data_IF_008239756537
#
_entry.id   IF_008239756537
#
_cell.length_a   1.000
_cell.length_b   1.000
_cell.length_c   1.000
_cell.angle_alpha   90.00
_cell.angle_beta   90.00
_cell.angle_gamma   90.00
#
_symmetry.space_group_name_H-M   'P 1'
#
loop_
_entity.id
_entity.type
_entity.pdbx_description
1 polymer ?
#
# COMPACT_ATOMS: atom_id res chain seq x y z
N UNK A 1 -9.51 2.56 -14.21
CA UNK A 1 -8.55 2.25 -15.12
C UNK A 1 -7.86 3.82 -14.83
N UNK A 2 -8.77 4.96 -14.29
CA UNK A 2 -7.62 6.28 -14.16
C UNK A 2 -6.36 6.35 -13.21
N UNK A 3 -7.12 5.55 -11.89
CA UNK A 3 -6.00 5.32 -10.98
C UNK A 3 -4.64 4.33 -11.60
N UNK A 4 -4.73 3.32 -12.22
CA UNK A 4 -3.80 3.02 -12.90
C UNK A 4 -2.91 3.12 -13.92
N UNK A 5 -3.37 4.78 -15.10
CA UNK A 5 -2.93 4.96 -15.37
C UNK A 5 -3.01 6.05 -14.90
N UNK A 6 -2.65 7.18 -13.66
CA UNK A 6 -2.27 8.06 -13.49
C UNK A 6 -0.89 7.21 -12.21
N UNK A 7 -1.13 6.20 -11.69
CA UNK A 7 0.12 4.81 -11.27
C UNK A 7 0.98 5.04 -12.17
N UNK A 8 1.03 4.67 -13.41
CA UNK A 8 1.42 4.14 -14.88
C UNK A 8 2.22 5.61 -15.43
N UNK A 9 1.89 6.56 -15.20
CA UNK A 9 1.91 8.11 -15.80
C UNK A 9 3.05 8.53 -14.85
N UNK A 10 2.76 8.35 -13.26
CA UNK A 10 4.15 8.82 -12.55
C UNK A 10 5.09 7.52 -12.81
N UNK A 11 4.93 6.28 -12.60
CA UNK A 11 6.41 5.54 -13.24
C UNK A 11 6.68 5.55 -14.38
N UNK A 12 6.18 6.07 -15.44
CA UNK A 12 6.85 7.01 -16.75
C UNK A 12 7.36 8.03 -16.52
N UNK A 13 7.27 8.98 -16.03
CA UNK A 13 7.90 10.17 -15.78
C UNK A 13 9.28 10.01 -14.86
N UNK A 14 9.14 9.11 -14.03
CA UNK A 14 10.23 9.04 -12.86
C UNK A 14 11.44 8.17 -13.54
N UNK A 15 10.69 6.80 -14.52
CA UNK A 15 11.84 6.41 -15.51
C UNK A 15 12.94 6.91 -16.65
N UNK A 16 12.03 7.65 -16.86
CA UNK A 16 12.53 9.25 -18.19
C UNK A 16 12.75 10.29 -17.31
N UNK A 17 12.99 10.15 -15.82
CA UNK A 17 13.62 11.60 -15.45
C UNK A 17 15.03 11.78 -15.31
N UNK A 18 15.32 13.07 -14.73
CA UNK A 18 17.06 13.07 -15.19
C UNK A 18 17.96 12.82 -13.59
N UNK A 19 18.64 12.63 -13.27
CA UNK A 19 19.45 12.28 -12.52
C UNK A 19 20.03 14.06 -11.80
N UNK A 20 19.62 13.85 -10.13
CA UNK A 20 19.90 15.15 -9.59
C UNK A 20 21.69 15.32 -9.22
N UNK A 21 22.31 14.07 -9.09
CA UNK A 21 23.58 14.25 -9.08
C UNK A 21 24.36 12.72 -9.74
N UNK A 22 25.33 13.00 -10.41
CA UNK A 22 26.01 11.74 -11.34
C UNK A 22 26.95 11.19 -10.32
N UNK A 23 26.02 10.11 -9.57
CA UNK A 23 26.71 9.53 -8.96
C UNK A 23 27.27 8.09 -9.82
N UNK A 24 28.56 7.53 -9.07
CA UNK A 24 28.80 6.29 -9.48
C UNK A 24 28.46 5.09 -8.55
N UNK A 25 27.44 4.53 -9.20
CA UNK A 25 26.85 3.38 -8.50
C UNK A 25 27.99 2.61 -7.53
N UNK A 26 28.04 3.13 -6.40
CA UNK A 26 28.96 1.78 -5.39
C UNK A 26 28.18 1.40 -4.54
N UNK A 27 27.66 0.12 -5.35
CA UNK A 27 26.99 -0.86 -4.94
C UNK A 27 27.58 -2.00 -3.60
N UNK A 28 28.49 -1.57 -3.68
CA UNK A 28 29.73 -1.90 -2.30
C UNK A 28 30.05 -1.17 -1.24
N UNK A 29 29.65 0.18 -1.46
CA UNK A 29 30.00 1.21 -0.25
C UNK A 29 30.32 0.69 0.38
N UNK A 30 31.27 0.82 1.11
CA UNK A 30 31.83 0.75 2.53
C UNK A 30 30.36 0.98 3.50
N UNK A 31 30.64 0.08 4.64
CA UNK A 31 29.09 -0.16 5.73
C UNK A 31 29.85 1.13 6.58
N UNK A 32 29.84 2.53 6.47
CA UNK A 32 30.21 3.75 7.32
C UNK A 32 29.88 4.77 7.54
N UNK A 33 28.52 4.98 8.38
CA UNK A 33 27.80 5.28 8.71
C UNK A 33 26.20 5.34 8.84
N UNK A 34 25.78 4.70 10.28
CA UNK A 34 24.37 5.05 10.72
C UNK A 34 23.51 4.09 9.43
N UNK A 35 24.02 2.56 9.62
CA UNK A 35 23.01 1.65 8.97
C UNK A 35 21.75 1.35 10.46
N UNK A 36 20.87 1.91 9.50
CA UNK A 36 18.93 1.46 9.76
C UNK A 36 19.17 0.11 10.27
N UNK A 37 19.20 -0.59 11.26
CA UNK A 37 19.04 -2.33 11.66
C UNK A 37 18.08 -2.77 10.21
N UNK A 38 18.54 -3.66 10.40
CA UNK A 38 17.90 -4.43 8.63
C UNK A 38 16.29 -4.75 9.51
N UNK A 39 15.73 -4.73 10.70
CA UNK A 39 14.44 -5.00 11.43
C UNK A 39 13.89 -3.71 11.23
N UNK A 40 14.27 -2.51 11.01
CA UNK A 40 13.53 -1.49 11.60
C UNK A 40 13.15 -0.85 9.69
N UNK A 41 14.30 -1.23 8.94
CA UNK A 41 13.89 -1.06 7.60
C UNK A 41 13.22 -2.26 7.05
N UNK A 42 12.82 -3.70 7.43
CA UNK A 42 11.76 -4.44 7.23
C UNK A 42 10.72 -3.70 7.71
N UNK A 43 10.39 -3.56 9.01
CA UNK A 43 9.11 -3.15 9.78
C UNK A 43 8.53 -2.00 8.62
N UNK A 44 9.36 -1.34 8.41
CA UNK A 44 8.91 0.17 8.03
C UNK A 44 8.54 0.22 5.84
N UNK A 45 9.18 -0.85 5.36
CA UNK A 45 9.16 -1.24 4.06
C UNK A 45 7.95 -2.62 3.67
N UNK A 46 8.01 -3.27 4.91
CA UNK A 46 6.62 -4.46 4.72
C UNK A 46 5.45 -4.27 4.64
N UNK A 47 4.75 -3.07 4.82
CA UNK A 47 3.52 -2.59 4.42
C UNK A 47 3.32 -2.66 3.03
N UNK A 48 4.40 -2.19 2.50
CA UNK A 48 4.26 -2.19 0.64
C UNK A 48 3.88 -3.29 -0.01
N UNK A 49 4.60 -4.36 0.76
CA UNK A 49 3.94 -5.92 -0.09
C UNK A 49 2.87 -6.21 0.36
N UNK A 50 2.01 -5.44 1.13
CA UNK A 50 0.71 -6.06 1.74
C UNK A 50 -0.73 -6.02 1.07
N UNK A 51 -1.91 -6.19 0.81
CA UNK A 51 -3.01 -6.14 0.40
C UNK A 51 -3.20 -7.04 -0.93
N UNK A 52 -2.41 -7.96 -0.67
CA UNK A 52 -2.74 -9.33 -1.63
C UNK A 52 -4.58 -10.04 -1.56
N UNK A 53 -4.95 -9.99 -0.04
CA UNK A 53 -5.85 -10.10 0.25
C UNK A 53 -7.48 -9.51 0.05
N UNK A 54 -6.90 -8.19 -0.80
CA UNK A 54 -7.69 -7.39 -0.89
C UNK A 54 -8.72 -7.68 -2.60
N UNK A 55 -8.21 -8.57 -2.83
CA UNK A 55 -9.12 -9.38 -4.06
C UNK A 55 -9.46 -10.81 -3.48
N UNK A 56 -9.30 -11.31 -2.52
CA UNK A 56 -10.77 -11.83 -2.44
C UNK A 56 -11.41 -11.50 -1.41
N UNK A 57 -11.29 -10.64 -0.20
CA UNK A 57 -12.25 -10.05 0.24
C UNK A 57 -13.73 -9.14 -0.66
N UNK A 58 -13.11 -9.36 -1.80
CA UNK A 58 -14.28 -8.62 -2.99
C UNK A 58 -14.64 -9.75 -3.59
N UNK A 59 -14.28 -11.10 -3.58
CA UNK A 59 -14.41 -12.01 -4.65
C UNK A 59 -15.96 -12.51 -4.50
N UNK A 60 -16.88 -12.17 -3.86
CA UNK A 60 -18.19 -12.54 -4.42
C UNK A 60 -18.85 -11.04 -5.26
N UNK A 61 -18.14 -10.29 -5.54
CA UNK A 61 -18.02 -9.72 -6.89
C UNK A 61 -18.23 -9.61 -8.29
N UNK A 62 -16.89 -11.04 -8.12
CA UNK A 62 -16.35 -11.24 -9.44
C UNK A 62 -17.21 -12.14 -9.79
N UNK A 63 -17.37 -12.47 -11.43
CA UNK A 63 -18.13 -13.33 -12.34
C UNK A 63 -17.47 -14.59 -12.15
N UNK A 64 -16.22 -14.53 -12.33
CA UNK A 64 -15.49 -15.95 -12.11
C UNK A 64 -14.33 -16.22 -10.98
N UNK A 65 -14.80 -15.91 -9.74
CA UNK A 65 -13.60 -16.18 -8.80
C UNK A 65 -12.77 -16.84 -8.49
N UNK A 66 -12.72 -17.81 -9.15
CA UNK A 66 -12.13 -19.31 -9.10
C UNK A 66 -10.41 -19.03 -10.15
N UNK A 67 -10.98 -18.27 -11.03
CA UNK A 67 -10.07 -17.90 -11.98
C UNK A 67 -9.28 -16.41 -12.41
N UNK A 68 -10.36 -15.80 -11.67
CA UNK A 68 -10.08 -14.05 -11.18
C UNK A 68 -8.99 -13.93 -10.60
N UNK A 69 -9.32 -14.79 -8.83
CA UNK A 69 -8.42 -14.14 -7.73
C UNK A 69 -6.71 -14.91 -8.24
N UNK A 70 -6.96 -16.16 -8.12
CA UNK A 70 -5.35 -16.55 -8.90
C UNK A 70 -4.40 -15.55 -10.08
N UNK A 71 -4.92 -15.76 -10.81
CA UNK A 71 -4.43 -15.07 -12.38
C UNK A 71 -3.81 -13.36 -11.70
N UNK A 72 -5.63 -12.68 -11.49
CA UNK A 72 -4.96 -11.48 -11.06
C UNK A 72 -4.08 -11.35 -10.00
N UNK A 73 -3.97 -11.76 -9.11
CA UNK A 73 -2.95 -12.00 -7.41
C UNK A 73 -1.59 -12.43 -8.04
N UNK A 74 -1.65 -13.05 -8.60
CA UNK A 74 0.18 -13.69 -9.60
C UNK A 74 0.65 -12.25 -10.42
N UNK A 75 -0.31 -11.83 -11.03
CA UNK A 75 0.15 -10.78 -12.15
C UNK A 75 -0.09 -9.44 -11.53
N UNK A 76 -0.33 -9.00 -10.57
CA UNK A 76 -0.18 -7.82 -9.19
C UNK A 76 1.03 -8.07 -8.42
N UNK A 77 1.35 -9.30 -7.78
CA UNK A 77 2.42 -9.82 -7.10
C UNK A 77 3.69 -9.72 -8.05
N UNK A 78 3.87 -10.40 -9.50
CA UNK A 78 4.77 -10.28 -10.44
C UNK A 78 4.92 -8.55 -10.79
N UNK A 79 4.00 -8.09 -11.30
CA UNK A 79 4.40 -6.63 -11.22
C UNK A 79 5.18 -5.59 -9.98
N UNK A 80 4.18 -6.17 -9.44
CA UNK A 80 4.97 -5.46 -7.82
C UNK A 80 6.38 -5.77 -7.62
N UNK A 81 6.60 -6.77 -7.75
CA UNK A 81 8.11 -6.91 -8.25
C UNK A 81 8.94 -6.70 -8.24
N UNK A 82 8.81 -6.33 -10.09
CA UNK A 82 9.20 -5.87 -10.85
C UNK A 82 9.76 -4.60 -10.92
N UNK A 83 8.24 -4.12 -10.17
CA UNK A 83 8.41 -2.36 -9.94
C UNK A 83 9.53 -2.44 -8.54
N UNK A 84 9.53 -2.90 -7.73
CA UNK A 84 10.19 -3.18 -6.37
C UNK A 84 11.48 -2.82 -6.35
N UNK A 85 11.73 -4.27 -7.34
CA UNK A 85 13.41 -4.17 -7.90
C UNK A 85 13.26 -3.06 -8.67
N UNK A 86 12.88 -2.57 -9.77
CA UNK A 86 13.72 -2.04 -10.87
C UNK A 86 13.89 0.04 -10.01
N UNK A 87 12.74 0.30 -9.18
CA UNK A 87 13.06 1.52 -8.23
C UNK A 87 13.99 1.77 -7.32
N UNK A 88 14.54 0.81 -6.46
CA UNK A 88 15.74 1.46 -5.97
C UNK A 88 16.77 1.59 -6.88
N UNK A 89 16.85 0.61 -7.74
CA UNK A 89 18.42 0.76 -8.66
C UNK A 89 18.30 1.75 -9.28
N UNK A 90 16.87 2.69 -9.91
CA UNK A 90 16.56 3.81 -10.39
C UNK A 90 16.91 5.21 -9.59
N UNK A 91 16.75 5.02 -8.37
CA UNK A 91 16.63 5.85 -7.12
C UNK A 91 18.73 5.81 -7.03
N UNK A 92 19.45 5.10 -7.31
CA UNK A 92 20.73 4.72 -6.64
C UNK A 92 21.87 5.36 -7.27
N UNK A 93 20.91 5.06 -8.73
CA UNK A 93 21.62 5.86 -9.77
C UNK A 93 21.87 6.83 -10.23
N UNK A 94 20.88 8.15 -9.36
CA UNK A 94 20.33 9.04 -9.80
C UNK A 94 20.64 10.20 -8.35
N UNK A 95 20.97 9.76 -7.23
CA UNK A 95 20.38 10.48 -6.44
C UNK A 95 21.73 9.63 -5.01
N UNK A 96 22.42 10.61 -4.22
CA UNK A 96 23.13 10.07 -2.75
C UNK A 96 22.65 9.60 -2.19
N UNK A 97 22.49 9.05 -1.03
CA UNK A 97 21.95 8.07 -0.14
C UNK A 97 21.70 8.99 1.04
N UNK A 98 22.43 10.25 0.80
CA UNK A 98 22.15 11.13 1.80
C UNK A 98 20.53 12.08 1.20
N UNK A 99 20.90 12.36 0.50
CA UNK A 99 19.74 13.27 -0.50
C UNK A 99 18.22 12.41 -0.51
N UNK A 100 18.54 11.12 -0.56
CA UNK A 100 17.21 10.35 -0.30
C UNK A 100 16.71 10.00 1.05
N UNK A 101 17.41 10.36 2.05
CA UNK A 101 17.00 10.58 2.87
C UNK A 101 16.44 12.17 3.95
N UNK A 102 17.06 12.98 3.45
CA UNK A 102 17.28 14.05 3.47
C UNK A 102 15.83 14.73 2.87
N UNK A 103 15.58 14.46 2.00
CA UNK A 103 14.20 14.71 0.57
C UNK A 103 13.17 14.34 0.61
N UNK A 104 11.88 13.97 1.18
CA UNK A 104 11.04 12.73 1.21
C UNK A 104 10.20 12.85 -0.06
N UNK A 105 10.61 13.67 -0.73
CA UNK A 105 10.02 14.28 -2.53
C UNK A 105 10.95 13.93 -3.17
N UNK A 106 11.95 13.58 -3.09
CA UNK A 106 13.30 13.79 -4.24
C UNK A 106 12.43 13.17 -6.04
N UNK A 107 11.61 11.54 -5.78
CA UNK A 107 11.19 11.47 -6.69
C UNK A 107 10.35 12.67 -7.73
N UNK A 108 9.50 13.20 -6.75
CA UNK A 108 9.02 14.62 -7.89
C UNK A 108 9.84 15.22 -8.37
N UNK A 109 11.09 15.80 -7.74
CA UNK A 109 12.70 16.33 -8.03
C UNK A 109 13.06 16.14 -9.43
N UNK A 110 13.52 14.01 -9.06
CA UNK A 110 13.84 13.59 -10.48
C UNK A 110 12.91 13.02 -11.44
N UNK A 111 11.69 13.43 -11.84
CA UNK A 111 10.59 13.21 -12.21
C UNK A 111 10.82 13.88 -13.74
N UNK A 112 10.03 13.88 -14.94
CA UNK A 112 10.59 14.34 -16.31
C UNK A 112 9.25 15.60 -15.94
N UNK A 113 7.60 14.84 -14.98
CA UNK A 113 6.85 15.65 -14.76
C UNK A 113 6.55 15.48 -13.30
N UNK A 114 7.21 16.16 -12.54
CA UNK A 114 7.26 16.13 -10.82
C UNK A 114 5.45 15.94 -10.41
N UNK A 115 4.30 17.16 -10.65
CA UNK A 115 3.29 16.74 -10.27
C UNK A 115 2.88 15.42 -10.82
N UNK A 116 2.96 14.29 -11.71
CA UNK A 116 2.52 13.28 -12.22
C UNK A 116 3.02 12.07 -10.57
N UNK A 117 4.04 12.34 -10.04
CA UNK A 117 4.67 12.03 -8.77
C UNK A 117 3.34 11.87 -7.68
N UNK A 118 2.75 12.71 -7.62
CA UNK A 118 2.00 13.40 -6.57
C UNK A 118 0.60 12.63 -6.96
N UNK A 119 0.32 12.88 -8.73
CA UNK A 119 -0.79 12.02 -8.79
C UNK A 119 -1.06 10.39 -8.84
N UNK A 120 0.12 9.66 -8.54
CA UNK A 120 0.37 8.47 -8.65
C UNK A 120 0.31 7.91 -7.08
N UNK A 121 0.63 8.71 -6.33
CA UNK A 121 0.96 8.74 -4.86
C UNK A 121 -1.01 8.96 -4.71
N UNK A 122 -1.27 10.08 -4.65
CA UNK A 122 -2.83 10.20 -4.77
C UNK A 122 -4.01 9.05 -4.95
N UNK A 123 -3.32 8.85 -6.09
CA UNK A 123 -4.58 7.61 -6.92
C UNK A 123 -4.05 6.71 -6.23
N UNK A 124 -3.14 5.73 -5.94
CA UNK A 124 -2.60 4.50 -5.11
C UNK A 124 -3.38 4.53 -3.98
N UNK A 125 -3.35 5.43 -2.79
CA UNK A 125 -3.21 5.87 -1.53
C UNK A 125 -4.93 5.77 -1.41
N UNK A 126 -5.49 6.13 -2.30
CA UNK A 126 -7.06 6.65 -2.34
C UNK A 126 -7.69 5.22 -2.88
N UNK A 127 -6.83 4.86 -3.90
CA UNK A 127 -7.23 3.29 -4.41
C UNK A 127 -7.39 1.95 -2.93
N UNK A 128 -6.22 1.97 -2.54
CA UNK A 128 -6.02 1.61 -1.14
C UNK A 128 -6.91 1.85 -0.28
N UNK A 129 -7.07 3.02 0.15
CA UNK A 129 -8.06 3.31 1.29
C UNK A 129 -9.63 3.16 0.73
N UNK A 130 -9.84 3.08 -0.34
CA UNK A 130 -11.44 2.54 -0.81
C UNK A 130 -11.24 1.25 -0.81
N UNK A 131 -10.08 0.41 -1.12
CA UNK A 131 -10.49 -0.83 -1.13
C UNK A 131 -10.50 -1.35 0.55
N UNK A 132 -9.63 -0.75 1.51
CA UNK A 132 -9.87 -1.26 2.50
C UNK A 132 -11.59 -0.57 3.42
N UNK A 133 -11.75 0.34 3.27
CA UNK A 133 -13.39 0.78 3.52
C UNK A 133 -14.08 -0.27 3.09
N UNK A 134 -14.26 -0.92 2.12
CA UNK A 134 -15.25 -1.65 1.25
C UNK A 134 -15.00 -3.41 2.18
N UNK A 135 -13.64 -3.75 2.25
CA UNK A 135 -13.08 -5.04 2.25
C UNK A 135 -13.60 -5.78 3.57
N UNK A 136 -12.80 -4.63 4.87
CA UNK A 136 -12.37 -4.45 5.99
C UNK A 136 -13.90 -5.03 6.69
N UNK A 137 -14.79 -4.04 6.54
CA UNK A 137 -16.61 -4.15 6.76
C UNK A 137 -16.89 -5.74 6.29
N UNK A 138 -16.91 -5.96 5.62
CA UNK A 138 -16.98 -7.64 4.93
C UNK A 138 -16.00 -8.41 5.39
N UNK A 139 -15.50 -8.50 5.51
CA UNK A 139 -14.50 -9.58 6.85
C UNK A 139 -14.80 -9.35 8.35
N UNK A 140 -15.04 -8.25 8.53
CA UNK A 140 -15.65 -7.88 10.13
C UNK A 140 -17.33 -8.42 10.30
N UNK A 141 -18.01 -8.49 9.33
CA UNK A 141 -19.25 -8.88 9.39
C UNK A 141 -19.23 -10.92 9.14
N UNK A 142 -18.42 -11.23 8.04
CA UNK A 142 -18.27 -12.96 8.32
C UNK A 142 -18.04 -13.54 9.76
N UNK A 143 -16.83 -12.82 10.32
CA UNK A 143 -16.89 -13.55 11.09
C UNK A 143 -17.42 -13.44 12.21
N UNK A 144 -18.22 -12.23 12.03
CA UNK A 144 -19.23 -12.12 13.31
C UNK A 144 -20.39 -13.39 12.98
N UNK A 145 -20.71 -13.54 11.72
CA UNK A 145 -21.70 -14.92 11.39
C UNK A 145 -20.98 -15.81 11.83
N UNK A 146 -19.67 -16.05 12.07
CA UNK A 146 -19.06 -17.58 11.72
C UNK A 146 -18.85 -18.10 13.04
N UNK A 147 -19.03 -17.24 14.02
CA UNK A 147 -19.14 -16.77 15.38
C UNK A 147 -17.79 -17.39 16.36
N UNK A 148 -16.85 -16.33 15.11
CA UNK A 148 -15.51 -16.09 15.70
C UNK A 148 -15.12 -15.19 16.60
N UNK A 149 -15.94 -14.51 16.77
CA UNK A 149 -16.07 -12.95 17.54
C UNK A 149 -17.15 -13.27 18.75
N UNK A 150 -17.02 -12.82 19.91
CA UNK A 150 -17.15 -13.07 21.03
C UNK A 150 -18.65 -12.11 20.88
N UNK A 151 -19.70 -12.99 22.21
CA UNK A 151 -21.43 -13.00 21.63
C UNK A 151 -21.91 -11.63 21.53
N UNK A 152 -20.98 -10.44 22.14
CA UNK A 152 -21.29 -9.32 21.95
C UNK A 152 -21.09 -8.60 20.94
N UNK A 153 -20.51 -8.69 19.97
CA UNK A 153 -19.85 -8.52 19.18
C UNK A 153 -21.05 -8.82 17.39
N UNK A 154 -21.14 -9.78 18.14
CA UNK A 154 -22.86 -10.98 17.19
C UNK A 154 -23.40 -9.74 16.25
N UNK A 155 -24.08 -8.50 16.56
CA UNK A 155 -24.84 -7.81 15.98
C UNK A 155 -23.80 -6.83 14.85
N UNK A 156 -22.37 -7.08 14.43
CA UNK A 156 -21.42 -6.59 13.81
C UNK A 156 -21.88 -7.35 12.11
N UNK A 157 -22.36 -8.85 12.17
CA UNK A 157 -22.78 -10.21 11.56
C UNK A 157 -24.52 -8.69 10.83
N UNK A 158 -25.04 -8.53 11.59
CA UNK A 158 -25.99 -7.93 10.65
C UNK A 158 -25.86 -7.28 9.53
N UNK A 159 -26.08 -7.59 7.91
CA UNK A 159 -26.52 -6.68 7.08
C UNK A 159 -27.43 -5.85 6.89
N UNK A 160 -27.55 -4.68 5.65
CA UNK A 160 -28.85 -3.90 5.20
C UNK A 160 -30.01 -5.05 5.08
N UNK A 161 -31.08 -4.91 5.34
CA UNK A 161 -32.13 -5.57 4.28
C UNK A 161 -32.56 -5.72 3.14
N UNK A 162 -31.84 -4.96 2.26
CA UNK A 162 -31.97 -4.94 0.86
C UNK A 162 -30.60 -5.58 0.13
N UNK A 163 -29.29 -5.20 0.56
CA UNK A 163 -28.16 -5.73 -0.33
C UNK A 163 -27.37 -6.62 1.06
N UNK A 164 -27.46 -6.76 2.23
CA UNK A 164 -26.76 -7.21 2.86
C UNK A 164 -25.47 -6.73 3.22
N UNK A 165 -25.45 -4.88 3.41
CA UNK A 165 -24.19 -4.22 3.11
C UNK A 165 -24.14 -4.42 4.80
N UNK A 166 -22.44 -4.42 5.09
CA UNK A 166 -22.10 -4.25 6.59
C UNK A 166 -22.20 -2.85 7.02
N UNK A 167 -23.58 -1.93 7.16
CA UNK A 167 -23.31 -0.51 7.48
C UNK A 167 -22.88 -0.12 8.80
N UNK A 168 -23.02 -1.41 9.96
CA UNK A 168 -22.56 -1.03 11.13
C UNK A 168 -21.13 -1.44 11.59
N UNK A 169 -20.67 -2.35 10.56
CA UNK A 169 -19.37 -3.06 10.42
C UNK A 169 -18.66 -1.94 9.78
N UNK A 170 -18.78 -0.76 8.54
CA UNK A 170 -18.47 0.05 8.01
C UNK A 170 -18.50 1.58 9.32
N UNK A 171 -18.68 1.69 9.84
CA UNK A 171 -19.14 2.70 10.61
C UNK A 171 -18.67 2.38 11.66
N UNK A 172 -17.81 0.87 12.61
CA UNK A 172 -16.98 0.66 13.33
C UNK A 172 -15.43 0.80 12.68
N UNK A 173 -15.31 -0.02 11.53
CA UNK A 173 -13.80 0.27 10.85
C UNK A 173 -13.70 1.77 10.51
N UNK A 174 -14.64 2.49 10.08
CA UNK A 174 -14.29 4.11 10.10
C UNK A 174 -14.02 4.60 11.21
N UNK A 175 -14.41 4.33 12.18
CA UNK A 175 -14.13 4.59 13.72
C UNK A 175 -12.66 4.51 13.69
N UNK A 176 -12.32 3.05 13.85
CA UNK A 176 -11.17 3.00 13.82
C UNK A 176 -10.04 3.85 12.96
N UNK A 177 -9.89 3.54 11.89
CA UNK A 177 -9.17 4.01 10.77
C UNK A 177 -8.87 6.00 11.38
N UNK A 178 -10.17 6.43 11.68
CA UNK A 178 -10.35 7.60 12.09
C UNK A 178 -9.24 8.08 13.05
N UNK A 179 -9.85 7.49 14.35
CA UNK A 179 -8.42 7.19 15.26
C UNK A 179 -7.13 6.68 15.27
N UNK A 180 -6.75 6.05 14.55
CA UNK A 180 -5.96 5.72 13.93
C UNK A 180 -4.88 7.09 13.15
N UNK A 181 -5.77 7.71 12.26
CA UNK A 181 -5.19 8.86 12.00
C UNK A 181 -5.18 9.99 12.74
N UNK A 182 -5.83 10.12 13.61
CA UNK A 182 -5.52 11.26 14.41
C UNK A 182 -3.97 10.96 15.49
N UNK A 183 -3.77 9.34 15.62
CA UNK A 183 -2.01 9.59 16.20
C UNK A 183 -1.14 9.96 15.40
N UNK A 184 -1.49 10.31 14.13
CA UNK A 184 -0.94 11.32 13.19
C UNK A 184 0.96 10.87 12.40
N UNK A 185 1.24 9.54 13.26
CA UNK A 185 2.83 9.67 12.92
C UNK A 185 2.56 8.78 11.95
N UNK A 186 3.11 8.01 10.73
CA UNK A 186 3.11 6.90 10.10
C UNK A 186 4.52 6.08 10.88
N UNK A 187 5.43 6.55 10.94
CA UNK A 187 6.23 5.51 11.69
C UNK A 187 6.70 4.87 13.29
N UNK A 188 5.14 5.51 13.47
CA UNK A 188 4.21 4.60 14.70
C UNK A 188 3.46 3.78 14.38
N UNK A 189 2.61 4.26 12.91
CA UNK A 189 1.80 3.23 12.62
C UNK A 189 2.50 2.31 11.21
N UNK A 190 3.50 2.16 10.90
CA UNK A 190 3.77 1.28 10.08
C UNK A 190 4.48 0.09 10.70
N UNK A 191 4.99 0.23 11.98
CA UNK A 191 5.77 -1.50 12.57
C UNK A 191 4.32 -1.95 13.60
N UNK A 192 3.38 -0.92 14.09
CA UNK A 192 1.97 -2.07 14.67
C UNK A 192 1.13 -2.45 13.34
N UNK A 193 1.40 -1.74 12.09
CA UNK A 193 0.66 -2.77 10.83
C UNK A 193 1.53 -4.15 10.79
N UNK A 194 2.44 -4.10 11.01
CA UNK A 194 3.68 -4.87 10.42
C UNK A 194 3.31 -6.47 11.25
N UNK A 195 3.02 -5.97 12.63
CA UNK A 195 2.76 -7.18 13.58
C UNK A 195 1.33 -7.69 13.33
N UNK A 196 0.74 -7.46 12.52
CA UNK A 196 -0.88 -8.14 12.17
C UNK A 196 -0.64 -8.46 10.84
N UNK A 197 0.42 -8.58 10.41
CA UNK A 197 0.76 -9.10 8.49
C UNK A 197 1.85 -10.95 9.30
#
# INVERSE_FOLDING_TARGET
>A
YFIMAAIALSLISLAFGHPLETTSIDILATPGQSREPFWNVFAVFFPAVTGIMAGVSMSGDLREPNRSIPIGTLAAVGTGYLIYMTLPIILAMRATPTTLIENPLIMKEMAVWGPAILFGVWGATLSSAIGSILGAPRVLQALARDGVLPRWLSFLGNGSKSNDEPRIGTAVTLGVATATVCVGDLNIIAPVLTMFF
#
